data_IF_857662283317
#
_entry.id   IF_857662283317
#
_cell.length_a   1.000
_cell.length_b   1.000
_cell.length_c   1.000
_cell.angle_alpha   90.00
_cell.angle_beta   90.00
_cell.angle_gamma   90.00
#
_symmetry.space_group_name_H-M   'P 1'
#
loop_
_entity.id
_entity.type
_entity.pdbx_description
1 polymer ?
#
# COMPACT_ATOMS: atom_id res chain seq x y z
N UNK A 1 28.29 35.53 -25.19
CA UNK A 1 26.85 34.89 -24.83
C UNK A 1 26.72 33.57 -25.90
N UNK A 2 27.13 32.89 -26.52
CA UNK A 2 27.11 31.42 -26.57
C UNK A 2 27.17 30.43 -26.15
N UNK A 3 28.31 30.22 -25.30
CA UNK A 3 28.47 28.58 -24.54
C UNK A 3 27.27 28.28 -23.64
N UNK A 4 27.08 29.18 -22.42
CA UNK A 4 25.41 29.21 -22.05
C UNK A 4 24.49 28.90 -22.46
N UNK A 5 24.05 29.84 -23.93
CA UNK A 5 22.56 29.58 -24.30
C UNK A 5 23.24 28.19 -24.86
N UNK A 6 24.10 27.52 -25.69
CA UNK A 6 24.14 26.02 -25.93
C UNK A 6 24.03 24.92 -24.91
N UNK A 7 25.03 25.31 -23.36
CA UNK A 7 24.40 23.84 -22.53
C UNK A 7 22.94 23.82 -22.07
N UNK A 8 22.13 25.28 -21.84
CA UNK A 8 21.01 25.48 -21.48
C UNK A 8 20.05 24.40 -22.53
N UNK A 9 20.53 24.94 -24.01
CA UNK A 9 19.36 24.01 -25.09
C UNK A 9 19.46 22.60 -24.95
N UNK A 10 20.91 21.86 -25.12
CA UNK A 10 21.18 20.46 -24.74
C UNK A 10 20.53 20.09 -23.29
N UNK A 11 20.81 21.36 -22.19
CA UNK A 11 20.34 20.62 -20.93
C UNK A 11 18.94 19.98 -21.59
N UNK A 12 17.91 21.39 -21.66
CA UNK A 12 16.56 21.44 -22.00
C UNK A 12 16.16 20.21 -23.39
N UNK A 13 16.98 19.64 -24.06
CA UNK A 13 16.78 18.60 -24.77
C UNK A 13 16.53 17.28 -24.51
N UNK A 14 17.91 17.01 -23.35
CA UNK A 14 18.19 16.24 -22.68
C UNK A 14 16.64 15.96 -21.60
N UNK A 15 16.54 16.86 -20.84
CA UNK A 15 15.20 16.69 -20.26
C UNK A 15 14.03 16.59 -20.79
N UNK A 16 13.27 16.92 -22.20
CA UNK A 16 12.72 16.84 -22.87
C UNK A 16 12.33 15.60 -23.45
N UNK A 17 13.49 14.81 -23.68
CA UNK A 17 13.77 13.74 -23.88
C UNK A 17 13.73 12.33 -23.02
N UNK A 18 13.90 12.67 -21.99
CA UNK A 18 14.04 12.04 -20.66
C UNK A 18 12.44 12.02 -19.79
N UNK A 19 12.12 13.27 -20.00
CA UNK A 19 10.09 13.23 -19.66
C UNK A 19 9.23 12.47 -20.23
N UNK A 20 9.82 12.87 -21.76
CA UNK A 20 8.63 12.22 -23.02
C UNK A 20 8.83 10.80 -23.16
N UNK A 21 7.46 10.27 -22.92
CA UNK A 21 6.85 8.84 -23.65
C UNK A 21 5.91 9.43 -25.04
N UNK A 22 5.69 8.49 -25.66
CA UNK A 22 4.62 8.33 -26.58
C UNK A 22 3.78 7.69 -26.00
N UNK A 23 2.62 8.96 -25.91
CA UNK A 23 1.50 7.75 -25.63
C UNK A 23 0.06 8.05 -26.54
N UNK A 24 -0.33 7.00 -26.74
CA UNK A 24 -1.39 7.66 -27.29
C UNK A 24 -2.73 8.87 -27.48
N UNK A 25 -3.18 9.02 -28.64
CA UNK A 25 -3.90 10.49 -28.61
C UNK A 25 -5.21 10.92 -27.61
N UNK A 26 -5.91 9.36 -27.52
CA UNK A 26 -7.31 9.06 -26.95
C UNK A 26 -7.07 9.17 -24.98
N UNK A 27 -5.75 9.79 -24.58
CA UNK A 27 -5.75 9.88 -23.48
C UNK A 27 -6.12 11.29 -22.74
N UNK A 28 -7.03 11.89 -22.07
CA UNK A 28 -7.89 12.98 -21.72
C UNK A 28 -6.64 13.72 -20.80
N UNK A 29 -5.42 13.62 -19.81
CA UNK A 29 -4.58 14.39 -19.39
C UNK A 29 -3.28 13.82 -19.58
N UNK A 30 -2.83 13.16 -20.99
CA UNK A 30 -1.33 12.89 -21.14
C UNK A 30 -0.40 13.62 -20.30
N UNK A 31 -0.26 14.73 -19.99
CA UNK A 31 0.65 15.21 -19.54
C UNK A 31 0.92 15.01 -17.99
N UNK A 32 -0.10 14.08 -17.30
CA UNK A 32 -0.23 14.19 -15.77
C UNK A 32 0.19 12.40 -15.32
N UNK A 33 0.25 12.00 -16.65
CA UNK A 33 1.14 10.50 -16.60
C UNK A 33 2.70 10.41 -17.16
N UNK A 34 3.16 11.57 -18.16
CA UNK A 34 3.90 11.89 -18.44
C UNK A 34 4.88 12.49 -17.03
N UNK A 35 4.34 13.43 -16.26
CA UNK A 35 5.28 13.89 -15.27
C UNK A 35 4.73 12.88 -14.19
N UNK A 36 3.95 11.24 -13.92
CA UNK A 36 3.98 10.69 -12.94
C UNK A 36 5.17 9.66 -13.27
N UNK A 37 5.23 9.36 -14.62
CA UNK A 37 6.54 8.78 -15.01
C UNK A 37 7.67 9.02 -15.06
N UNK A 38 7.89 10.53 -15.24
CA UNK A 38 9.05 11.37 -14.84
C UNK A 38 9.93 11.02 -13.74
N UNK A 39 8.42 11.53 -12.66
CA UNK A 39 8.92 10.99 -11.09
C UNK A 39 9.29 9.96 -10.91
N UNK A 40 8.65 9.01 -11.09
CA UNK A 40 8.87 7.41 -10.98
C UNK A 40 10.27 7.11 -11.34
N UNK A 41 11.17 7.13 -12.85
CA UNK A 41 12.42 7.14 -13.97
C UNK A 41 12.79 7.88 -12.48
N UNK A 42 13.08 8.76 -12.30
CA UNK A 42 13.97 9.99 -11.40
C UNK A 42 14.15 9.05 -9.97
N UNK A 43 13.28 8.80 -9.72
CA UNK A 43 13.42 7.76 -8.17
C UNK A 43 14.35 6.18 -8.32
N UNK A 44 14.07 6.02 -9.69
CA UNK A 44 14.83 4.46 -9.66
C UNK A 44 16.16 5.06 -10.06
N UNK A 45 16.30 6.16 -11.14
CA UNK A 45 17.65 5.84 -11.65
C UNK A 45 18.48 7.22 -9.81
N UNK A 46 17.73 7.50 -9.27
CA UNK A 46 18.87 8.11 -8.20
C UNK A 46 19.23 6.70 -7.10
N UNK A 47 18.10 5.47 -6.85
CA UNK A 47 18.23 4.66 -5.92
C UNK A 47 19.01 3.73 -6.68
N UNK A 48 19.22 3.64 -7.75
CA UNK A 48 20.60 3.04 -8.51
C UNK A 48 21.96 3.43 -8.35
N UNK A 49 22.04 4.87 -8.94
CA UNK A 49 23.02 5.32 -8.69
C UNK A 49 23.50 5.65 -7.20
N UNK A 50 22.88 5.75 -5.77
CA UNK A 50 22.99 5.34 -4.22
C UNK A 50 23.32 3.86 -4.17
N UNK A 51 22.90 3.38 -4.47
CA UNK A 51 23.60 2.07 -5.02
C UNK A 51 24.91 1.19 -5.12
N UNK A 52 25.11 2.22 -6.31
CA UNK A 52 26.38 2.08 -7.05
C UNK A 52 27.79 2.41 -6.26
N UNK A 53 27.31 4.00 -5.42
CA UNK A 53 28.13 4.17 -4.77
C UNK A 53 28.60 3.95 -2.85
N UNK A 54 27.57 2.83 -3.16
CA UNK A 54 27.70 1.62 -1.81
C UNK A 54 27.29 2.68 -0.84
N UNK A 55 25.76 3.66 -1.33
CA UNK A 55 25.15 4.60 0.53
C UNK A 55 24.56 3.74 1.04
N UNK A 56 23.39 2.93 0.25
CA UNK A 56 22.28 2.45 0.50
C UNK A 56 21.77 0.97 -0.24
N UNK A 57 21.12 -0.02 0.37
CA UNK A 57 20.13 -0.47 -0.79
C UNK A 57 19.34 0.22 -1.50
N UNK A 58 19.20 -0.62 -2.66
CA UNK A 58 18.24 -0.24 -3.42
C UNK A 58 16.88 -0.06 -3.57
N UNK A 59 16.41 -0.82 -2.66
CA UNK A 59 14.86 -0.92 -2.28
C UNK A 59 14.77 -0.22 -0.97
N UNK A 60 15.44 0.11 -0.07
CA UNK A 60 15.45 1.19 0.98
C UNK A 60 15.65 2.57 0.61
N UNK A 61 16.44 3.04 -0.79
CA UNK A 61 16.40 4.19 -1.54
C UNK A 61 14.87 4.30 -1.98
N UNK A 62 14.73 3.41 -2.79
CA UNK A 62 13.13 3.60 -3.46
C UNK A 62 12.03 3.78 -2.26
N UNK A 63 11.98 2.92 -0.90
CA UNK A 63 10.98 2.86 0.13
C UNK A 63 11.30 4.26 1.02
N UNK A 64 12.55 4.90 0.70
CA UNK A 64 12.55 6.28 1.45
C UNK A 64 11.80 7.94 0.30
N UNK A 65 12.47 7.61 -0.81
CA UNK A 65 11.95 8.44 -1.76
C UNK A 65 10.56 8.05 -2.13
N UNK A 66 9.97 7.00 -1.65
CA UNK A 66 8.06 6.47 -2.28
C UNK A 66 7.77 6.26 -0.74
N UNK A 67 8.20 7.03 0.48
CA UNK A 67 7.73 6.39 1.20
C UNK A 67 6.73 7.79 1.55
N UNK A 68 5.33 7.21 2.01
CA UNK A 68 3.90 7.69 1.50
C UNK A 68 3.71 8.35 2.96
N UNK A 69 2.66 9.30 3.44
CA UNK A 69 2.45 9.74 4.36
C UNK A 69 1.75 8.69 5.50
N UNK A 70 2.18 8.46 6.45
CA UNK A 70 1.70 7.91 7.40
C UNK A 70 0.65 8.58 8.38
N UNK A 71 -0.63 7.93 8.70
CA UNK A 71 -1.49 8.35 9.47
C UNK A 71 -1.53 8.13 11.09
N UNK A 72 -2.29 8.14 12.22
CA UNK A 72 -2.25 7.82 13.23
C UNK A 72 -3.75 6.93 12.95
N UNK A 73 -4.35 6.38 14.18
CA UNK A 73 -5.37 5.59 14.21
C UNK A 73 -6.25 6.01 14.85
N UNK A 74 -6.58 7.19 14.50
CA UNK A 74 -7.76 8.58 14.32
C UNK A 74 -8.99 7.69 14.18
N UNK A 75 -9.81 7.85 15.37
CA UNK A 75 -11.35 7.45 15.30
C UNK A 75 -12.14 8.84 14.29
N UNK A 76 -13.01 8.74 14.12
CA UNK A 76 -14.15 9.89 13.24
C UNK A 76 -15.51 9.64 14.06
N UNK A 77 -16.50 10.28 13.53
CA UNK A 77 -17.69 9.77 13.66
C UNK A 77 -18.23 8.91 13.28
N UNK A 78 -18.05 8.00 12.06
CA UNK A 78 -18.50 6.88 11.41
C UNK A 78 -18.10 5.80 11.71
N UNK A 79 -16.59 5.90 12.27
CA UNK A 79 -15.26 4.71 12.36
C UNK A 79 -14.69 4.83 13.47
N UNK A 80 -14.50 3.56 14.07
CA UNK A 80 -13.71 3.45 15.20
C UNK A 80 -12.25 2.81 14.63
N UNK A 81 -11.08 3.13 14.65
CA UNK A 81 -10.12 2.42 14.59
C UNK A 81 -9.02 2.29 15.55
N UNK A 82 -8.49 0.99 14.94
CA UNK A 82 -7.38 0.73 16.17
C UNK A 82 -6.19 0.39 16.03
N UNK A 83 -4.99 0.17 16.07
CA UNK A 83 -4.41 -0.41 16.28
C UNK A 83 -3.67 -1.43 16.90
N UNK A 84 -3.37 -2.67 16.58
CA UNK A 84 -3.30 -3.82 17.64
C UNK A 84 -2.98 -5.11 16.99
N UNK A 85 -2.58 -6.31 17.46
CA UNK A 85 -1.54 -7.22 16.40
C UNK A 85 -2.58 -8.45 16.63
N UNK A 86 -2.80 -9.29 15.44
CA UNK A 86 -3.38 -10.71 15.14
C UNK A 86 -1.84 -11.62 14.97
N UNK A 87 -1.49 -12.52 15.84
CA UNK A 87 -0.24 -13.75 16.36
C UNK A 87 0.67 -12.58 15.95
N UNK A 88 0.88 -11.70 16.80
CA UNK A 88 1.96 -10.55 16.69
C UNK A 88 2.21 -9.54 15.44
N UNK A 89 1.42 -9.99 14.33
CA UNK A 89 1.85 -8.97 13.90
C UNK A 89 0.76 -7.73 13.67
N UNK A 90 1.38 -6.72 13.44
CA UNK A 90 0.34 -5.43 13.52
C UNK A 90 -0.67 -5.28 12.75
N UNK A 91 -1.61 -5.00 13.18
CA UNK A 91 -2.69 -4.83 11.98
C UNK A 91 -3.72 -3.70 12.54
N UNK A 92 -4.46 -2.94 11.62
CA UNK A 92 -5.26 -1.89 12.32
C UNK A 92 -6.96 -1.93 11.93
N UNK A 93 -7.27 -2.16 12.80
CA UNK A 93 -8.73 -2.42 12.68
C UNK A 93 -9.58 -1.10 12.44
N UNK A 94 -10.64 -1.30 12.00
CA UNK A 94 -11.74 0.15 11.24
C UNK A 94 -12.82 -0.68 11.74
N UNK A 95 -13.64 0.01 12.49
CA UNK A 95 -15.06 -0.54 13.14
C UNK A 95 -16.30 -0.01 13.05
N UNK A 96 -17.36 -0.23 11.91
CA UNK A 96 -18.46 0.65 12.00
C UNK A 96 -19.06 1.06 13.26
N UNK A 97 -19.19 2.30 13.66
CA UNK A 97 -20.10 3.33 14.98
C UNK A 97 -21.45 2.97 15.02
N UNK A 98 -22.33 2.38 13.18
CA UNK A 98 -23.21 2.80 13.47
C UNK A 98 -23.67 1.21 13.91
N UNK A 99 -24.68 1.23 14.47
CA UNK A 99 -25.74 0.28 15.30
C UNK A 99 -25.94 -1.25 14.40
N UNK A 100 -25.02 -2.18 14.47
CA UNK A 100 -25.61 -3.34 13.70
C UNK A 100 -26.99 -3.82 13.65
N UNK A 101 -27.35 -4.10 12.80
CA UNK A 101 -28.84 -5.15 12.39
C UNK A 101 -28.94 -6.58 12.49
N UNK A 102 -27.40 -6.96 12.10
CA UNK A 102 -26.97 -8.33 12.27
C UNK A 102 -25.67 -8.39 12.68
N UNK A 103 -24.66 -9.61 12.77
CA UNK A 103 -23.62 -9.85 12.38
C UNK A 103 -23.00 -9.31 10.81
N UNK A 104 -21.88 -8.35 10.76
CA UNK A 104 -21.73 -8.06 9.69
C UNK A 104 -20.50 -8.41 8.58
N UNK A 105 -20.07 -8.37 7.41
CA UNK A 105 -19.01 -8.80 6.63
C UNK A 105 -17.67 -8.11 7.43
N UNK A 106 -16.60 -9.18 7.22
CA UNK A 106 -14.91 -8.40 6.90
C UNK A 106 -14.40 -8.96 6.35
N UNK A 107 -13.94 -7.58 5.98
CA UNK A 107 -12.83 -7.70 5.22
C UNK A 107 -11.66 -7.27 5.68
N UNK A 108 -10.57 -8.77 5.14
CA UNK A 108 -9.51 -8.88 5.46
C UNK A 108 -8.33 -7.67 4.19
N UNK A 109 -7.72 -6.79 4.57
CA UNK A 109 -7.10 -5.67 3.84
C UNK A 109 -5.59 -6.20 3.52
N UNK A 110 -5.16 -6.16 2.86
CA UNK A 110 -3.50 -6.75 2.36
C UNK A 110 -3.07 -5.15 0.97
N UNK A 111 -1.93 -4.50 1.90
CA UNK A 111 -0.92 -3.42 1.43
C UNK A 111 -0.40 -4.42 -0.07
N UNK A 112 -0.68 -3.04 -0.59
CA UNK A 112 0.21 -3.30 -1.96
C UNK A 112 1.81 -2.41 -1.40
N UNK A 113 3.04 -2.42 -2.54
CA UNK A 113 4.17 -1.45 -2.24
C UNK A 113 5.10 -2.46 -2.55
N UNK A 114 4.99 -3.18 -3.49
CA UNK A 114 6.44 -4.33 -4.46
C UNK A 114 7.24 -5.37 -2.95
N UNK A 115 6.29 -5.23 -1.97
CA UNK A 115 6.64 -6.04 -1.06
C UNK A 115 8.02 -5.81 0.40
N UNK A 116 8.33 -4.28 -0.58
CA UNK A 116 9.30 -3.45 -0.24
C UNK A 116 8.63 -2.04 0.84
N UNK A 117 7.55 -1.48 0.55
CA UNK A 117 6.91 -0.24 0.78
C UNK A 117 5.78 -0.45 1.59
N UNK A 118 5.21 0.82 1.98
CA UNK A 118 3.91 1.36 2.77
C UNK A 118 3.60 0.44 4.02
N UNK A 119 2.56 0.46 4.60
CA UNK A 119 1.80 0.34 5.80
C UNK A 119 0.34 0.11 5.57
N UNK A 120 -0.48 -0.58 6.75
CA UNK A 120 -1.96 -0.16 6.91
C UNK A 120 -1.93 1.22 7.41
N UNK A 121 -1.07 1.88 7.87
CA UNK A 121 -0.75 3.46 8.07
C UNK A 121 -1.19 4.10 7.21
N UNK A 122 -0.35 4.17 5.76
CA UNK A 122 -0.36 5.16 4.42
C UNK A 122 -2.08 5.73 4.63
N UNK A 123 -1.24 6.77 4.17
CA UNK A 123 -2.58 7.53 4.48
C UNK A 123 -3.75 7.18 2.90
N UNK A 124 -3.02 6.30 2.20
CA UNK A 124 -4.27 6.22 0.99
C UNK A 124 -4.85 4.85 1.22
N UNK A 125 -4.05 4.11 1.98
CA UNK A 125 -4.18 2.49 2.78
C UNK A 125 -5.64 2.71 3.52
N UNK A 126 -5.18 3.68 4.68
CA UNK A 126 -5.56 3.74 5.58
C UNK A 126 -7.35 4.76 5.03
N UNK A 127 -7.58 5.25 4.20
CA UNK A 127 -8.65 6.58 3.47
C UNK A 127 -9.29 5.18 2.73
N UNK A 128 -8.71 4.04 1.65
CA UNK A 128 -9.23 3.26 1.51
C UNK A 128 -10.05 2.31 2.26
N UNK A 129 -9.65 1.82 3.55
CA UNK A 129 -9.77 1.11 4.73
C UNK A 129 -11.16 1.69 5.25
N UNK A 130 -11.02 2.85 5.74
CA UNK A 130 -12.32 4.10 5.99
C UNK A 130 -13.39 3.53 5.07
N UNK A 131 -13.15 4.48 3.80
CA UNK A 131 -14.31 4.41 2.88
C UNK A 131 -14.94 2.72 2.80
N UNK A 132 -14.27 1.97 3.22
CA UNK A 132 -14.70 0.82 2.74
C UNK A 132 -15.39 0.28 3.98
N UNK A 133 -15.09 -0.14 4.98
CA UNK A 133 -15.41 0.25 5.91
C UNK A 133 -17.33 0.78 6.43
N UNK A 134 -17.11 1.98 5.75
CA UNK A 134 -18.16 2.72 6.54
C UNK A 134 -19.05 2.57 5.14
N UNK A 135 -18.87 2.53 4.12
CA UNK A 135 -19.89 2.32 2.78
C UNK A 135 -20.49 0.83 2.66
N UNK A 136 -19.87 0.44 3.33
CA UNK A 136 -20.09 -1.23 3.15
C UNK A 136 -20.71 -1.40 4.20
N UNK A 137 -20.52 -0.82 5.48
CA UNK A 137 -21.15 -1.19 7.04
C UNK A 137 -20.39 -2.18 7.45
N UNK A 138 -18.94 -2.84 7.08
CA UNK A 138 -18.17 -3.71 7.30
C UNK A 138 -16.76 -3.43 8.18
N UNK A 139 -16.63 -4.62 8.87
CA UNK A 139 -15.41 -4.31 9.87
C UNK A 139 -14.36 -4.83 8.42
N UNK A 140 -13.16 -3.68 8.59
CA UNK A 140 -11.98 -3.78 7.67
C UNK A 140 -11.06 -4.14 8.89
N UNK A 141 -10.10 -5.34 8.52
CA UNK A 141 -8.71 -5.58 9.26
C UNK A 141 -7.56 -5.03 8.29
N UNK A 142 -7.08 -4.43 8.18
CA UNK A 142 -5.73 -4.23 7.40
C UNK A 142 -4.28 -4.61 7.91
N UNK A 143 -3.61 -5.50 7.56
CA UNK A 143 -2.31 -6.66 7.76
C UNK A 143 -1.35 -5.39 7.39
N UNK A 144 -0.22 -5.73 8.38
CA UNK A 144 0.98 -5.03 8.10
C UNK A 144 2.08 -6.79 8.09
N UNK A 145 2.63 -6.37 6.53
CA UNK A 145 4.02 -7.76 6.63
C UNK A 145 4.91 -7.22 6.62
N UNK A 146 5.87 -7.70 6.96
CA UNK A 146 7.26 -7.18 7.16
C UNK A 146 8.04 -7.19 5.63
N UNK A 147 8.65 -6.41 5.88
CA UNK A 147 9.46 -5.91 4.03
C UNK A 147 10.67 -6.09 3.65
N UNK A 148 10.90 -6.06 2.74
CA UNK A 148 12.11 -6.07 1.88
C UNK A 148 12.83 -4.95 2.26
N UNK A 149 14.46 -4.93 2.06
CA UNK A 149 15.15 -6.02 1.51
C UNK A 149 15.20 -6.44 3.00
N UNK A 150 14.85 -6.05 4.41
CA UNK A 150 15.23 -7.07 5.67
C UNK A 150 14.27 -8.57 5.61
N UNK A 151 13.44 -8.36 5.54
CA UNK A 151 12.67 -10.11 5.54
C UNK A 151 12.50 -9.90 4.27
N UNK A 152 12.81 -11.18 3.43
CA UNK A 152 12.69 -12.04 2.32
C UNK A 152 11.33 -12.87 2.35
N UNK A 153 11.43 -13.35 1.08
CA UNK A 153 10.03 -14.33 0.94
C UNK A 153 10.50 -15.92 1.31
N UNK A 154 9.59 -16.36 2.32
CA UNK A 154 8.68 -16.37 2.49
C UNK A 154 7.83 -15.73 3.33
N UNK A 155 8.56 -14.89 4.12
CA UNK A 155 8.46 -14.53 5.45
C UNK A 155 6.82 -13.17 5.15
N UNK A 156 6.81 -12.27 3.86
CA UNK A 156 5.63 -11.94 3.94
C UNK A 156 4.48 -12.45 4.12
N UNK A 157 4.31 -13.58 3.21
CA UNK A 157 3.39 -14.50 3.14
C UNK A 157 3.17 -14.98 4.14
N UNK A 158 3.98 -15.87 5.24
CA UNK A 158 3.88 -15.98 6.37
C UNK A 158 3.44 -14.99 7.47
N UNK A 159 3.27 -13.88 7.23
CA UNK A 159 2.88 -12.45 8.26
C UNK A 159 1.59 -12.75 8.18
N UNK A 160 1.23 -12.51 6.48
CA UNK A 160 -0.79 -12.20 6.17
C UNK A 160 -0.94 -13.46 6.14
N UNK A 161 -0.46 -14.80 6.08
CA UNK A 161 -1.37 -16.13 6.41
C UNK A 161 -1.82 -16.33 8.13
N UNK A 162 -0.82 -15.55 8.70
CA UNK A 162 -0.89 -15.66 10.35
C UNK A 162 -1.80 -15.01 10.62
N UNK A 163 -1.82 -14.10 10.26
CA UNK A 163 -2.48 -13.11 10.57
C UNK A 163 -4.08 -13.32 10.05
N UNK A 164 -3.96 -13.74 9.22
CA UNK A 164 -5.97 -14.10 8.77
C UNK A 164 -5.91 -15.48 9.42
N UNK A 165 -5.31 -16.70 9.30
CA UNK A 165 -5.77 -17.34 10.48
C UNK A 165 -6.52 -16.87 11.84
N UNK A 166 -5.66 -15.71 12.22
CA UNK A 166 -5.95 -15.32 13.50
C UNK A 166 -7.21 -14.66 13.06
N UNK A 167 -7.35 -13.59 12.64
CA UNK A 167 -8.61 -12.92 12.21
C UNK A 167 -9.78 -14.19 12.27
N UNK A 168 -9.36 -14.88 11.83
CA UNK A 168 -10.97 -16.12 11.57
C UNK A 168 -11.24 -16.91 12.73
N UNK A 169 -10.50 -16.37 13.95
CA UNK A 169 -10.50 -17.06 15.38
C UNK A 169 -12.20 -16.79 15.96
N UNK A 170 -13.31 -17.44 16.09
CA UNK A 170 -14.48 -17.37 16.92
C UNK A 170 -14.38 -16.53 17.63
N UNK A 171 -13.37 -16.02 18.59
CA UNK A 171 -13.08 -15.04 19.75
C UNK A 171 -12.87 -13.61 18.78
N UNK A 172 -12.22 -13.59 18.03
CA UNK A 172 -12.07 -12.53 17.24
C UNK A 172 -12.90 -12.04 16.56
N UNK A 173 -13.46 -12.77 15.54
CA UNK A 173 -15.04 -12.37 14.84
C UNK A 173 -16.14 -12.24 16.10
N UNK A 174 -15.68 -13.04 16.74
CA UNK A 174 -17.14 -12.61 17.69
C UNK A 174 -17.35 -11.26 18.48
N UNK A 175 -15.91 -10.93 18.51
CA UNK A 175 -14.74 -9.66 19.44
C UNK A 175 -15.52 -8.31 18.27
N UNK A 176 -15.70 -8.41 16.92
CA UNK A 176 -15.81 -7.17 16.10
C UNK A 176 -17.31 -7.83 15.33
N UNK A 177 -18.29 -8.47 16.02
CA UNK A 177 -19.23 -8.33 15.15
C UNK A 177 -19.29 -9.22 14.03
N UNK A 178 -18.24 -9.95 13.43
CA UNK A 178 -18.30 -10.13 12.10
C UNK A 178 -19.07 -11.57 11.60
N UNK A 179 -19.53 -11.97 10.94
CA UNK A 179 -20.18 -13.12 10.45
C UNK A 179 -19.08 -14.11 9.55
N UNK A 180 -18.92 -15.11 10.50
CA UNK A 180 -17.68 -16.09 9.87
C UNK A 180 -18.33 -16.23 8.04
N UNK A 181 -19.61 -16.29 7.97
CA UNK A 181 -19.86 -16.82 6.58
C UNK A 181 -19.49 -15.63 5.78
N UNK A 182 -19.40 -14.61 5.80
CA UNK A 182 -19.69 -13.54 5.21
C UNK A 182 -17.98 -12.10 5.13
N UNK A 183 -16.88 -13.35 4.62
CA UNK A 183 -15.72 -12.96 4.54
C UNK A 183 -14.79 -12.56 3.30
N UNK A 184 -14.45 -11.71 2.93
CA UNK A 184 -13.64 -11.01 2.25
C UNK A 184 -11.73 -11.18 2.11
N UNK A 185 -10.67 -11.13 1.02
CA UNK A 185 -9.99 -11.13 1.22
C UNK A 185 -9.46 -9.70 0.17
N UNK A 186 -9.19 -8.74 0.08
CA UNK A 186 -8.70 -7.49 -0.59
C UNK A 186 -7.37 -6.85 -0.36
N UNK A 187 -6.27 -7.22 -1.74
CA UNK A 187 -5.06 -6.60 -1.92
C UNK A 187 -5.02 -5.92 -3.16
N UNK A 188 -4.02 -4.62 -2.84
CA UNK A 188 -3.51 -4.24 -3.82
C UNK A 188 -2.30 -4.30 -4.20
N UNK A 189 -1.39 -4.49 -6.18
CA UNK A 189 0.04 -4.70 -6.21
C UNK A 189 0.26 -5.97 -5.99
N UNK A 190 1.26 -5.72 -4.92
CA UNK A 190 1.86 -7.04 -3.99
C UNK A 190 0.89 -7.25 -3.03
N UNK A 191 -0.06 -6.79 -2.60
CA UNK A 191 -0.83 -7.13 -1.44
C UNK A 191 -2.12 -7.91 -1.71
N UNK A 192 -2.59 -7.88 -3.70
CA UNK A 192 -2.99 -9.07 -4.23
C UNK A 192 -2.61 -10.10 -4.49
N UNK A 193 -1.43 -10.03 -4.81
CA UNK A 193 -0.66 -11.50 -4.94
C UNK A 193 -0.52 -12.06 -3.68
N UNK A 194 -0.27 -11.54 -2.51
CA UNK A 194 -0.46 -12.09 -1.06
C UNK A 194 -1.84 -12.29 -0.69
N UNK A 195 -2.69 -11.74 -1.41
CA UNK A 195 -4.14 -11.89 -1.69
C UNK A 195 -4.56 -13.16 -2.14
N UNK A 196 -4.07 -13.12 -3.23
CA UNK A 196 -4.77 -14.71 -3.42
C UNK A 196 -3.73 -16.26 -3.50
N UNK A 197 -2.56 -15.43 -2.86
CA UNK A 197 -2.31 -16.88 -2.38
C UNK A 197 -2.43 -17.46 -0.96
N UNK A 198 -2.79 -16.86 0.05
CA UNK A 198 -3.09 -16.76 0.96
C UNK A 198 -5.01 -18.18 0.99
N UNK A 199 -5.66 -17.24 -0.06
CA UNK A 199 -6.78 -17.95 0.41
C UNK A 199 -6.98 -19.23 -0.58
N UNK A 200 -5.86 -19.75 -1.10
CA UNK A 200 -5.39 -20.96 -1.99
C UNK A 200 -4.94 -21.61 -0.90
N UNK A 201 -4.44 -21.57 0.76
CA UNK A 201 -4.41 -22.58 1.71
C UNK A 201 -5.64 -22.41 2.82
N UNK A 202 -6.58 -21.92 2.63
CA UNK A 202 -7.97 -21.66 3.66
C UNK A 202 -8.85 -22.82 3.39
#
# INVERSE_FOLDING_TARGET
MGRKSLYLLIVGVLVAYYVYIPLPGDFEDPWKLILLNAKYKAVIHLAIFIELLGLNHFLASVRFFMDEKKVPPTSDENITVTDTTFNHIPVRVYVPKKQPKALRRGIFFIHGGGWSGNSAASQNYDLFSRWTADRLDTVVVSTNHRLLPEYRFPIQFEDVYSSFKWFLRKEVLAKYGVNPERIGVVGCSSGGNLAAAIVQKV
#
